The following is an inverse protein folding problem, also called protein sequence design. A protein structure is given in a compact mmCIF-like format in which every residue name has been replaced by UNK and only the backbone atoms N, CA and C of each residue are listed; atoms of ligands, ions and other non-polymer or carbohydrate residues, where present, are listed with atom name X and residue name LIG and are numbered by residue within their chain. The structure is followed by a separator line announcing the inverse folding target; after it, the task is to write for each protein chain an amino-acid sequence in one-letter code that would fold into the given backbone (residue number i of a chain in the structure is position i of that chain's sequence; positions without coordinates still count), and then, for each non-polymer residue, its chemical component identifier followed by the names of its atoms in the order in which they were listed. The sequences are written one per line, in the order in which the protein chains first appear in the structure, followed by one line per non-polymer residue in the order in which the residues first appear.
data_IF_931133287691
#
_entry.id   IF_931133287691
#
_cell.length_a   1.000
_cell.length_b   1.000
_cell.length_c   1.000
_cell.angle_alpha   90.00
_cell.angle_beta   90.00
_cell.angle_gamma   90.00
#
_symmetry.space_group_name_H-M   'P 1'
#
loop_
_entity.id
_entity.type
_entity.pdbx_description
1 polymer ?
#
# COMPACT_ATOMS: atom_id res chain seq x y z
N UNK A 1 -15.72 -9.96 34.26
CA UNK A 1 -16.69 -10.80 33.52
C UNK A 1 -16.68 -9.73 32.12
N UNK A 2 -15.62 -9.25 31.22
CA UNK A 2 -15.64 -8.70 30.32
C UNK A 2 -16.00 -9.21 28.71
N UNK A 3 -17.24 -8.82 28.43
CA UNK A 3 -17.77 -9.61 27.09
C UNK A 3 -16.97 -8.69 26.10
N UNK A 4 -16.19 -9.08 25.33
CA UNK A 4 -15.80 -8.66 24.44
C UNK A 4 -16.71 -8.45 23.26
N UNK A 5 -17.40 -8.00 22.85
CA UNK A 5 -18.63 -7.26 21.82
C UNK A 5 -17.60 -7.92 20.38
N UNK A 6 -17.53 -9.18 19.75
CA UNK A 6 -17.06 -9.42 18.61
C UNK A 6 -17.74 -8.96 17.50
N UNK A 7 -17.18 -7.93 16.65
CA UNK A 7 -18.24 -7.64 15.20
C UNK A 7 -17.84 -8.19 14.42
N UNK A 8 -18.53 -8.60 13.75
CA UNK A 8 -18.36 -9.55 12.52
C UNK A 8 -17.86 -8.86 11.16
N UNK A 9 -16.72 -9.07 10.89
CA UNK A 9 -16.22 -8.52 9.50
C UNK A 9 -16.71 -8.49 8.39
N UNK A 10 -18.38 -8.70 7.92
CA UNK A 10 -18.95 -8.65 7.00
C UNK A 10 -19.38 -7.46 6.57
N UNK A 11 -19.18 -6.30 6.82
CA UNK A 11 -19.47 -4.84 6.31
C UNK A 11 -18.44 -4.35 5.46
N UNK A 12 -17.33 -5.35 5.06
CA UNK A 12 -16.26 -4.47 4.54
C UNK A 12 -15.78 -5.04 2.78
N UNK A 13 -15.95 -6.04 2.89
CA UNK A 13 -15.55 -7.28 2.20
C UNK A 13 -16.66 -7.60 1.11
N UNK A 14 -16.99 -6.94 -0.52
CA UNK A 14 -17.62 -7.24 -1.04
C UNK A 14 -16.96 -8.34 -1.99
N UNK A 15 -18.18 -9.69 -1.53
CA UNK A 15 -17.35 -10.88 -2.49
C UNK A 15 -17.65 -10.85 -4.18
N UNK A 16 -16.35 -11.54 -4.31
CA UNK A 16 -16.61 -11.32 -6.06
C UNK A 16 -16.69 -12.67 -6.13
N UNK A 17 -17.72 -13.03 -7.03
CA UNK A 17 -18.49 -13.95 -7.68
C UNK A 17 -17.32 -14.60 -8.86
N UNK A 18 -17.02 -16.01 -9.03
CA UNK A 18 -16.38 -15.94 -10.48
C UNK A 18 -17.77 -16.29 -11.35
N UNK A 19 -17.62 -16.15 -12.64
CA UNK A 19 -18.57 -16.64 -14.17
C UNK A 19 -19.70 -17.43 -13.61
N UNK A 20 -19.36 -18.62 -12.32
CA UNK A 20 -20.69 -19.29 -12.46
C UNK A 20 -21.37 -19.24 -10.87
N UNK A 21 -20.89 -17.91 -10.80
CA UNK A 21 -21.61 -17.63 -9.40
C UNK A 21 -21.38 -18.20 -8.22
N UNK A 22 -20.07 -18.94 -7.95
CA UNK A 22 -19.44 -19.32 -7.10
C UNK A 22 -18.41 -18.64 -6.36
N UNK A 23 -18.53 -18.27 -5.11
CA UNK A 23 -17.62 -17.23 -4.23
C UNK A 23 -16.27 -18.18 -3.98
N UNK A 24 -15.17 -17.10 -5.06
CA UNK A 24 -14.14 -17.73 -5.50
C UNK A 24 -13.10 -18.40 -4.13
N UNK A 25 -13.60 -18.16 -3.17
CA UNK A 25 -12.82 -18.29 -1.44
C UNK A 25 -13.75 -19.03 -0.30
N UNK A 26 -14.23 -19.81 -0.47
CA UNK A 26 -15.19 -19.77 0.73
C UNK A 26 -14.11 -20.38 2.36
N UNK A 27 -12.95 -20.52 1.93
CA UNK A 27 -12.14 -21.24 2.79
C UNK A 27 -11.54 -19.97 3.86
N UNK A 28 -11.15 -18.87 3.25
CA UNK A 28 -10.78 -17.87 4.03
C UNK A 28 -11.77 -16.58 4.40
N UNK A 29 -13.27 -16.96 4.37
CA UNK A 29 -14.25 -16.35 4.60
C UNK A 29 -14.84 -16.46 6.38
N UNK A 30 -14.49 -17.16 6.39
CA UNK A 30 -14.70 -17.92 7.87
C UNK A 30 -13.83 -17.73 8.90
N UNK A 31 -12.71 -16.48 8.77
CA UNK A 31 -11.46 -16.28 9.64
C UNK A 31 -12.14 -14.72 10.40
N UNK A 32 -12.45 -15.58 11.54
CA UNK A 32 -12.84 -14.12 12.90
C UNK A 32 -12.13 -13.84 12.99
N UNK A 33 -11.53 -12.77 12.65
CA UNK A 33 -10.55 -11.38 12.62
C UNK A 33 -10.68 -10.72 14.09
N UNK A 34 -9.52 -10.66 14.93
CA UNK A 34 -9.98 -10.36 16.36
C UNK A 34 -9.32 -8.87 15.74
N UNK A 35 -9.88 -7.47 16.54
CA UNK A 35 -9.48 -6.25 16.84
C UNK A 35 -7.80 -6.03 16.21
N UNK A 36 -7.54 -6.69 17.22
CA UNK A 36 -5.93 -6.88 17.57
C UNK A 36 -5.48 -7.27 16.42
N UNK A 37 -5.73 -8.80 15.62
CA UNK A 37 -4.88 -8.72 14.32
C UNK A 37 -5.19 -7.95 13.21
N UNK A 38 -6.50 -7.12 13.36
CA UNK A 38 -6.91 -6.27 11.89
C UNK A 38 -5.95 -5.14 12.14
N UNK A 39 -5.27 -4.42 13.54
CA UNK A 39 -5.01 -3.40 13.58
C UNK A 39 -3.20 -3.93 13.21
N UNK A 40 -2.49 -5.11 13.76
CA UNK A 40 -1.40 -5.80 13.16
C UNK A 40 -1.22 -5.52 11.73
N UNK A 41 -2.50 -6.32 11.00
CA UNK A 41 -2.12 -6.21 9.66
C UNK A 41 -2.39 -4.74 8.69
N UNK A 42 -2.87 -4.03 9.26
CA UNK A 42 -2.88 -2.29 9.37
C UNK A 42 -1.64 -1.89 9.10
N UNK A 43 -0.70 -2.15 9.71
CA UNK A 43 0.74 -1.63 10.51
C UNK A 43 1.19 -2.21 9.41
N UNK A 44 1.25 -3.36 9.37
CA UNK A 44 2.45 -4.14 8.45
C UNK A 44 1.85 -4.10 7.34
N UNK A 45 0.81 -3.49 6.26
CA UNK A 45 0.25 -3.02 5.41
C UNK A 45 1.47 -2.01 4.68
N UNK A 46 0.86 -0.62 5.83
CA UNK A 46 1.71 -0.01 5.50
C UNK A 46 3.06 0.29 5.88
N UNK A 47 3.81 -0.78 6.47
CA UNK A 47 5.18 -0.42 6.75
C UNK A 47 5.46 -1.34 5.29
N UNK A 48 5.35 -2.59 5.13
CA UNK A 48 5.38 -3.44 3.87
C UNK A 48 5.32 -2.74 2.38
N UNK A 49 4.44 -1.46 2.32
CA UNK A 49 4.26 -0.84 1.25
C UNK A 49 5.36 0.40 1.14
N UNK A 50 5.31 0.90 2.28
CA UNK A 50 6.44 2.14 2.04
C UNK A 50 7.63 1.82 2.25
N UNK A 51 8.29 0.27 2.48
CA UNK A 51 9.57 -0.32 2.07
C UNK A 51 9.53 -0.85 0.74
N UNK A 52 8.78 -1.20 0.18
CA UNK A 52 8.31 -1.66 -1.23
C UNK A 52 9.03 -0.66 -2.07
N UNK A 53 7.84 0.74 -1.64
CA UNK A 53 8.10 1.48 -2.21
C UNK A 53 9.63 2.47 -2.19
N UNK A 54 10.01 2.30 -0.93
CA UNK A 54 11.52 2.35 -0.90
C UNK A 54 12.77 1.36 -1.88
N UNK A 55 12.46 0.38 -2.25
CA UNK A 55 13.47 -0.77 -2.10
C UNK A 55 13.15 -0.87 -4.29
N UNK A 56 14.50 -0.24 -4.76
CA UNK A 56 14.82 -0.33 -5.91
C UNK A 56 14.75 -1.23 -6.52
N UNK A 57 14.30 -2.81 -6.55
CA UNK A 57 13.88 -3.82 -7.05
C UNK A 57 12.72 -4.23 -7.13
N UNK A 58 11.62 -3.22 -6.17
CA UNK A 58 10.32 -3.17 -6.64
C UNK A 58 9.75 -2.96 -8.01
N UNK A 59 9.01 -3.22 -8.29
CA UNK A 59 8.95 -2.95 -9.99
C UNK A 59 8.09 -1.89 -9.78
N UNK A 60 8.06 -1.17 -11.02
CA UNK A 60 7.45 0.28 -11.28
C UNK A 60 5.58 0.14 -11.19
N UNK A 61 5.22 -0.87 -11.31
CA UNK A 61 3.88 -0.89 -11.40
C UNK A 61 3.72 -1.36 -9.83
N UNK A 62 4.18 -1.83 -9.21
CA UNK A 62 3.72 -2.20 -7.89
C UNK A 62 4.35 -0.44 -6.98
N UNK A 63 4.92 0.30 -7.11
CA UNK A 63 5.31 1.15 -6.96
C UNK A 63 4.20 2.57 -7.19
N UNK A 64 3.11 2.25 -8.27
CA UNK A 64 2.52 2.88 -8.07
C UNK A 64 1.09 2.82 -8.18
N UNK A 65 1.20 1.51 -8.18
CA UNK A 65 -0.22 1.11 -7.18
C UNK A 65 -0.24 1.18 -5.85
N UNK A 66 0.77 1.41 -4.47
CA UNK A 66 1.30 1.94 -3.69
C UNK A 66 0.79 3.13 -3.44
N UNK A 67 1.29 3.87 -4.59
CA UNK A 67 1.11 5.70 -4.26
C UNK A 67 -0.02 6.07 -4.83
N UNK A 68 -0.99 5.20 -5.78
CA UNK A 68 -2.20 4.86 -6.18
C UNK A 68 -2.94 4.78 -4.46
N UNK A 69 -2.84 3.87 -4.20
CA UNK A 69 -3.62 3.81 -2.36
C UNK A 69 -3.22 4.89 -1.63
N UNK A 70 -1.80 5.36 -1.46
CA UNK A 70 -1.76 6.67 -1.04
C UNK A 70 -2.39 7.60 -1.03
N UNK A 71 -2.76 7.90 -2.23
CA UNK A 71 -3.45 8.80 -3.30
C UNK A 71 -4.91 9.11 -3.06
N UNK A 72 -5.69 7.90 -3.61
CA UNK A 72 -6.89 7.88 -3.71
C UNK A 72 -7.67 7.61 -2.64
N UNK A 73 -6.68 7.60 -1.46
CA UNK A 73 -7.04 6.78 -0.21
C UNK A 73 -8.07 6.14 -0.07
N UNK A 74 -8.79 4.95 -0.35
CA UNK A 74 -10.10 4.21 -0.65
C UNK A 74 -10.27 4.31 0.82
N UNK A 75 -11.59 4.04 1.42
CA UNK A 75 -11.96 4.16 2.91
C UNK A 75 -12.11 2.60 3.07
N UNK A 76 -12.32 2.41 4.39
CA UNK A 76 -12.27 1.07 5.04
C UNK A 76 -11.22 0.49 5.96
N UNK A 77 -10.86 -0.45 6.60
CA UNK A 77 -10.21 -1.16 7.52
C UNK A 77 -8.57 -0.95 6.84
N UNK A 78 -8.65 -1.35 5.72
CA UNK A 78 -7.45 -1.21 5.13
C UNK A 78 -7.08 -0.09 4.03
N UNK A 79 -7.49 0.84 3.95
CA UNK A 79 -7.88 2.45 3.86
C UNK A 79 -6.26 3.06 3.87
N UNK A 80 -4.87 3.92 3.07
CA UNK A 80 -3.97 4.44 3.97
C UNK A 80 -4.12 5.04 5.08
N UNK A 81 -4.85 6.33 5.02
CA UNK A 81 -5.40 7.23 5.97
C UNK A 81 -5.90 6.31 7.38
N UNK A 82 -6.31 5.67 7.65
CA UNK A 82 -6.71 4.14 8.58
C UNK A 82 -4.91 3.66 9.16
N UNK A 83 -4.65 3.18 8.19
CA UNK A 83 -3.06 2.41 8.59
C UNK A 83 -2.16 3.72 8.99
N UNK A 84 -2.24 4.59 8.66
CA UNK A 84 -1.41 5.96 8.90
C UNK A 84 -1.53 6.39 9.97
N UNK A 85 -2.99 6.73 10.46
CA UNK A 85 -3.19 7.32 11.82
C UNK A 85 -3.15 6.20 12.67
N UNK A 86 -3.32 4.66 12.80
CA UNK A 86 -2.85 3.80 13.73
C UNK A 86 -1.46 3.67 13.93
N UNK A 87 -0.52 3.69 13.04
CA UNK A 87 1.20 3.70 12.81
C UNK A 87 1.35 5.20 13.56
N UNK A 88 1.05 6.17 13.35
CA UNK A 88 1.04 7.54 13.98
C UNK A 88 0.93 7.37 15.44
N UNK A 89 -0.28 6.48 15.62
CA UNK A 89 -0.27 6.89 16.93
C UNK A 89 0.42 6.29 18.24
N UNK A 90 1.96 5.55 17.52
CA UNK A 90 2.75 4.97 18.25
C UNK A 90 3.94 6.12 18.35
N UNK A 91 3.77 7.12 17.81
CA UNK A 91 4.27 8.42 17.71
C UNK A 91 4.16 9.76 18.33
N UNK A 92 3.10 9.09 19.02
CA UNK A 92 2.15 10.54 19.56
C UNK A 92 1.30 11.32 18.15
N UNK A 93 1.48 11.04 17.38
CA UNK A 93 0.77 11.62 15.91
C UNK A 93 -0.37 12.13 15.96
N UNK A 94 -1.03 12.96 16.00
CA UNK A 94 -2.59 13.13 15.15
C UNK A 94 -2.68 12.52 13.76
N UNK A 95 -3.81 11.22 13.76
CA UNK A 95 -4.65 11.14 12.58
C UNK A 95 -3.53 11.42 11.21
N UNK A 96 -4.45 12.74 10.96
CA UNK A 96 -4.56 13.06 9.90
C UNK A 96 -3.05 13.68 9.79
N UNK A 97 -2.29 14.37 10.45
CA UNK A 97 -0.62 14.48 10.69
C UNK A 97 0.51 13.39 10.16
N UNK A 98 -0.04 12.39 10.84
CA UNK A 98 0.12 11.01 10.23
C UNK A 98 0.34 10.55 9.24
N UNK A 99 -1.13 10.65 8.19
CA UNK A 99 -1.34 10.21 7.10
C UNK A 99 -0.44 11.45 6.42
N UNK A 100 -0.47 12.81 6.32
CA UNK A 100 0.41 13.84 5.59
C UNK A 100 1.91 13.77 5.62
N UNK A 101 2.52 13.20 6.60
CA UNK A 101 3.83 12.83 6.54
C UNK A 101 4.36 11.66 5.86
N UNK A 102 3.41 10.87 6.11
CA UNK A 102 3.68 9.48 5.08
C UNK A 102 3.11 9.95 3.73
N UNK A 103 1.99 10.31 3.50
CA UNK A 103 2.22 10.32 1.90
C UNK A 103 2.90 11.39 1.38
N UNK A 104 3.44 12.66 2.10
CA UNK A 104 4.37 12.96 1.79
C UNK A 104 5.43 12.50 1.05
N UNK A 105 5.97 12.10 1.78
CA UNK A 105 7.38 10.58 1.68
C UNK A 105 7.35 10.04 0.55
N UNK A 106 6.11 8.95 0.73
CA UNK A 106 5.80 8.44 -0.54
C UNK A 106 6.16 8.88 -1.49
N UNK A 107 5.22 10.42 -2.13
CA UNK A 107 5.09 11.11 -3.33
C UNK A 107 7.14 11.58 -3.73
N UNK A 108 7.46 11.83 -2.43
CA UNK A 108 9.09 11.95 -3.01
C UNK A 108 10.05 11.09 -2.92
N UNK A 109 9.58 9.94 -2.70
CA UNK A 109 10.04 8.78 -2.80
C UNK A 109 9.90 8.23 -4.43
N UNK A 110 8.53 8.17 -4.83
CA UNK A 110 8.08 8.18 -6.19
C UNK A 110 8.96 8.76 -6.98
N UNK A 111 8.79 10.31 -6.84
CA UNK A 111 9.84 11.42 -7.46
C UNK A 111 11.11 11.09 -7.63
N UNK A 112 11.75 10.59 -6.96
CA UNK A 112 13.52 9.94 -7.06
C UNK A 112 13.91 9.02 -7.65
N UNK A 113 12.54 8.01 -7.50
CA UNK A 113 12.51 6.91 -8.87
C UNK A 113 12.36 7.38 -10.24
N UNK A 114 11.46 8.08 -10.55
CA UNK A 114 11.42 8.73 -12.00
C UNK A 114 12.37 9.20 -12.20
N UNK A 115 13.16 10.31 -11.66
CA UNK A 115 14.53 10.92 -11.91
C UNK A 115 15.14 9.80 -12.24
N UNK A 116 15.27 8.95 -11.46
CA UNK A 116 16.48 8.15 -11.71
C UNK A 116 16.30 7.20 -12.97
N UNK A 117 15.23 6.65 -13.08
CA UNK A 117 14.25 6.56 -14.61
C UNK A 117 14.87 7.02 -15.68
N UNK A 118 14.70 8.32 -15.33
CA UNK A 118 15.01 9.14 -16.98
C UNK A 118 16.62 9.22 -17.13
N UNK A 119 17.15 9.29 -15.86
CA UNK A 119 18.71 8.87 -16.45
C UNK A 119 19.42 8.03 -16.57
N UNK A 120 18.68 7.13 -16.66
CA UNK A 120 19.35 5.57 -16.80
C UNK A 120 18.69 5.32 -18.53
N UNK A 121 17.53 6.12 -19.19
CA UNK A 121 17.09 6.22 -20.15
C UNK A 121 18.14 7.25 -21.09
N UNK A 122 18.28 8.24 -20.58
CA UNK A 122 19.33 9.26 -21.17
C UNK A 122 20.80 8.91 -21.94
N UNK A 123 21.15 8.04 -20.43
CA UNK A 123 22.33 7.18 -20.67
C UNK A 123 22.47 6.10 -21.96
N UNK A 124 21.90 5.29 -21.79
CA UNK A 124 21.21 4.40 -22.55
C UNK A 124 21.42 4.81 -23.91
N UNK A 125 20.58 5.88 -23.97
CA UNK A 125 20.29 6.68 -25.79
C UNK A 125 21.41 7.00 -26.18
N UNK A 126 22.65 7.65 -25.45
CA UNK A 126 23.62 7.74 -25.67
C UNK A 126 24.28 7.02 -25.97
N UNK A 127 24.61 6.02 -25.19
CA UNK A 127 24.96 4.74 -25.28
C UNK A 127 25.35 3.96 -26.63
N UNK A 128 24.17 4.42 -27.47
CA UNK A 128 23.26 3.54 -28.65
C UNK A 128 24.09 4.02 -30.03
N UNK A 129 23.72 5.46 -29.69
CA UNK A 129 24.30 6.47 -30.86
C UNK A 129 25.48 6.22 -31.20
N UNK A 130 26.67 6.24 -30.30
CA UNK A 130 27.90 6.35 -30.55
C UNK A 130 28.80 5.21 -31.14
N UNK A 131 27.58 3.33 -31.27
CA UNK A 131 27.91 2.60 -32.09
C UNK A 131 27.76 2.63 -33.25
N UNK A 132 26.55 3.23 -33.82
CA UNK A 132 26.43 3.38 -35.11
C UNK A 132 26.88 4.39 -35.88
N UNK A 133 27.41 5.40 -35.66
CA UNK A 133 28.65 5.97 -36.03
C UNK A 133 30.11 5.78 -36.04
N UNK A 134 30.30 4.40 -35.93
CA UNK A 134 31.37 4.48 -36.34
C UNK A 134 31.78 2.75 -36.86
#
# INVERSE_FOLDING_TARGET
MHVLHRTPVKDWYTAELDFEGTLLAPEYLDLDWNPEQIELLQVNLLEASMRDLADPRTSQATAEDILSWVIENRGGPFGFKTCAALSGRQYGLEPEAAAEVIAEKAQEIMKRRFEHEQQHEQRSHIGTRRREVA
#
